data_IF_224453219961
#
_entry.id   IF_224453219961
#
_cell.length_a   1.000
_cell.length_b   1.000
_cell.length_c   1.000
_cell.angle_alpha   90.00
_cell.angle_beta   90.00
_cell.angle_gamma   90.00
#
_symmetry.space_group_name_H-M   'P 1'
#
loop_
_entity.id
_entity.type
_entity.pdbx_description
1 polymer ?
#
# COMPACT_ATOMS: atom_id res chain seq x y z
N UNK A 1 -13.99 10.57 -22.13
CA UNK A 1 -12.98 9.72 -21.87
C UNK A 1 -12.56 10.69 -20.11
N UNK A 2 -13.75 10.01 -19.58
CA UNK A 2 -13.45 10.31 -18.04
C UNK A 2 -12.59 9.31 -17.30
N UNK A 3 -11.26 9.17 -16.93
CA UNK A 3 -10.38 7.68 -17.08
C UNK A 3 -10.03 8.05 -15.28
N UNK A 4 -10.68 8.91 -14.82
CA UNK A 4 -10.54 9.18 -13.31
C UNK A 4 -11.79 8.63 -12.26
N UNK A 5 -12.64 8.84 -13.12
CA UNK A 5 -14.15 8.29 -11.95
C UNK A 5 -15.11 7.92 -13.32
N UNK A 6 -15.93 6.95 -13.24
CA UNK A 6 -17.02 6.27 -14.05
C UNK A 6 -18.21 6.50 -13.23
N UNK A 7 -17.97 6.41 -11.21
CA UNK A 7 -19.02 6.41 -10.75
C UNK A 7 -19.31 7.91 -9.76
N UNK A 8 -18.26 8.76 -10.03
CA UNK A 8 -18.38 10.06 -9.21
C UNK A 8 -18.37 9.60 -7.90
N UNK A 9 -17.76 8.83 -7.38
CA UNK A 9 -18.06 7.95 -5.78
C UNK A 9 -17.18 9.38 -5.03
N UNK A 10 -16.25 9.52 -5.60
CA UNK A 10 -15.45 10.71 -4.44
C UNK A 10 -14.51 9.71 -3.76
N UNK A 11 -14.28 8.32 -3.66
CA UNK A 11 -13.50 7.51 -3.46
C UNK A 11 -12.19 7.18 -3.90
N UNK A 12 -11.14 8.40 -3.52
CA UNK A 12 -9.60 7.65 -4.29
C UNK A 12 -9.41 6.35 -3.80
N UNK A 13 -9.19 5.32 -4.81
CA UNK A 13 -9.05 4.04 -3.97
C UNK A 13 -7.71 3.77 -4.18
N UNK A 14 -7.28 2.86 -3.71
CA UNK A 14 -5.82 2.08 -3.68
C UNK A 14 -5.47 2.33 -5.18
N UNK A 15 -6.54 1.65 -6.04
CA UNK A 15 -6.34 0.91 -7.48
C UNK A 15 -5.98 2.52 -8.32
N UNK A 16 -6.43 3.61 -7.87
CA UNK A 16 -6.59 5.30 -8.49
C UNK A 16 -5.37 5.61 -8.50
N UNK A 17 -4.70 5.29 -7.24
CA UNK A 17 -3.54 6.02 -6.66
C UNK A 17 -2.39 4.82 -7.66
N UNK A 18 -2.36 3.54 -7.75
CA UNK A 18 -1.55 2.39 -8.46
C UNK A 18 -1.65 2.91 -9.41
N UNK A 19 -2.86 3.16 -10.05
CA UNK A 19 -3.29 3.53 -11.89
C UNK A 19 -2.40 4.49 -11.88
N UNK A 20 -2.27 6.49 -11.34
CA UNK A 20 -1.85 7.38 -11.28
C UNK A 20 -0.46 6.35 -11.80
N UNK A 21 0.32 6.05 -11.06
CA UNK A 21 1.51 5.51 -10.57
C UNK A 21 2.42 5.11 -11.84
N UNK A 22 1.53 4.16 -12.18
CA UNK A 22 1.71 2.98 -13.33
C UNK A 22 1.60 3.71 -14.47
N UNK A 23 0.77 5.01 -14.62
CA UNK A 23 0.55 5.49 -16.03
C UNK A 23 1.38 6.74 -15.79
N UNK A 24 2.55 7.28 -14.91
CA UNK A 24 3.44 8.33 -14.46
C UNK A 24 4.66 7.50 -15.37
N UNK A 25 5.12 6.53 -14.95
CA UNK A 25 5.97 5.50 -14.84
C UNK A 25 6.15 4.41 -15.67
N UNK A 26 5.52 3.79 -16.50
CA UNK A 26 5.17 3.33 -17.95
C UNK A 26 5.20 2.06 -17.25
N UNK A 27 4.01 1.06 -17.67
CA UNK A 27 4.11 -0.27 -17.96
C UNK A 27 4.95 -1.32 -16.64
N UNK A 28 5.61 -1.10 -15.89
CA UNK A 28 6.06 -1.59 -14.61
C UNK A 28 5.28 -2.10 -13.20
N UNK A 29 4.42 -2.73 -13.24
CA UNK A 29 3.77 -3.61 -12.14
C UNK A 29 4.60 -4.14 -11.13
N UNK A 30 5.88 -3.54 -10.72
CA UNK A 30 6.57 -4.09 -9.34
C UNK A 30 6.28 -3.83 -8.15
N UNK A 31 6.71 -4.83 -7.29
CA UNK A 31 7.07 -4.54 -5.51
C UNK A 31 7.30 -3.40 -4.83
N UNK A 32 8.26 -2.70 -6.02
CA UNK A 32 8.83 -1.53 -5.73
C UNK A 32 7.96 0.02 -5.48
N UNK A 33 7.36 -0.16 -6.68
CA UNK A 33 6.15 0.71 -6.70
C UNK A 33 5.27 0.57 -5.95
N UNK A 34 4.31 -0.55 -5.51
CA UNK A 34 3.62 -0.88 -4.37
C UNK A 34 4.48 -0.50 -2.58
N UNK A 35 5.47 -0.63 -2.51
CA UNK A 35 6.26 -0.47 -1.26
C UNK A 35 5.98 1.26 -1.79
N UNK A 36 6.55 1.99 -2.70
CA UNK A 36 6.55 3.52 -2.87
C UNK A 36 5.37 4.35 -2.72
N UNK A 37 3.87 3.29 -3.02
CA UNK A 37 2.72 4.03 -2.45
C UNK A 37 2.49 3.97 -1.02
N UNK A 38 3.00 2.59 -0.19
CA UNK A 38 2.64 2.33 1.41
C UNK A 38 3.10 3.37 1.85
N UNK A 39 4.80 3.88 1.52
CA UNK A 39 6.05 4.70 2.10
C UNK A 39 4.93 6.16 1.89
N UNK A 40 4.70 6.50 1.19
CA UNK A 40 4.33 7.95 0.83
C UNK A 40 2.58 8.01 2.07
N UNK A 41 2.04 6.77 1.66
CA UNK A 41 0.82 6.92 3.18
C UNK A 41 1.16 6.66 4.73
N UNK A 42 2.63 6.32 4.46
CA UNK A 42 3.36 6.23 5.68
C UNK A 42 4.41 7.69 6.07
N UNK A 43 3.69 8.42 5.45
CA UNK A 43 4.89 10.04 5.31
C UNK A 43 6.28 9.79 5.44
N UNK A 44 6.17 9.09 4.47
CA UNK A 44 8.26 8.50 4.35
C UNK A 44 8.68 8.12 5.37
N UNK A 45 7.78 7.18 6.49
CA UNK A 45 8.24 6.01 7.18
C UNK A 45 8.22 4.51 6.92
N UNK A 46 9.28 3.92 7.25
CA UNK A 46 9.97 2.70 7.06
C UNK A 46 8.59 1.54 7.30
N UNK A 47 7.74 1.76 7.91
CA UNK A 47 6.81 1.19 8.61
C UNK A 47 5.16 2.12 8.18
N UNK A 48 4.24 1.28 8.19
CA UNK A 48 2.77 1.69 8.05
C UNK A 48 1.91 1.57 9.53
N UNK A 49 1.41 2.48 10.15
CA UNK A 49 0.57 1.95 11.33
C UNK A 49 -1.31 1.55 10.92
N UNK A 50 -1.06 0.57 11.94
CA UNK A 50 -2.67 0.34 11.46
C UNK A 50 -4.01 1.64 11.24
N UNK A 51 -4.02 2.23 12.57
CA UNK A 51 -4.68 3.68 12.46
C UNK A 51 -4.18 4.56 10.84
N UNK A 52 -3.07 4.44 10.54
CA UNK A 52 -2.69 4.72 9.18
C UNK A 52 -3.46 4.15 8.02
N UNK A 53 -3.48 2.86 8.13
CA UNK A 53 -4.22 2.20 6.98
C UNK A 53 -5.43 2.02 7.03
N UNK A 54 -6.44 2.48 8.04
CA UNK A 54 -7.60 2.38 8.92
C UNK A 54 -8.29 4.21 7.77
N UNK A 55 -7.37 4.87 8.11
CA UNK A 55 -7.47 6.58 7.54
C UNK A 55 -7.60 6.55 6.31
N UNK A 56 -6.37 5.62 5.48
CA UNK A 56 -6.01 5.94 4.37
C UNK A 56 -6.57 5.27 2.99
N UNK A 57 -7.35 4.18 3.73
CA UNK A 57 -7.96 2.96 2.62
C UNK A 57 -9.41 2.61 3.65
N UNK A 58 -10.30 1.97 2.91
CA UNK A 58 -11.34 1.78 3.02
C UNK A 58 -11.08 0.70 4.02
N UNK A 59 -12.24 0.08 5.11
CA UNK A 59 -12.15 -0.44 6.52
C UNK A 59 -11.70 -1.73 5.76
N UNK A 60 -12.48 -2.39 5.09
CA UNK A 60 -12.01 -3.42 4.33
C UNK A 60 -10.63 -3.98 4.03
N UNK A 61 -10.01 -2.96 3.37
CA UNK A 61 -8.49 -2.85 2.90
C UNK A 61 -8.06 -2.89 3.46
N UNK A 62 -7.85 -2.13 4.25
CA UNK A 62 -7.26 -1.59 5.62
C UNK A 62 -7.14 -3.46 6.87
N UNK A 63 -8.31 -4.31 7.06
CA UNK A 63 -8.39 -4.91 7.40
C UNK A 63 -7.06 -6.08 6.84
N UNK A 64 -7.74 -6.31 5.61
CA UNK A 64 -6.74 -7.16 4.90
C UNK A 64 -5.11 -6.77 5.04
N UNK A 65 -5.05 -5.35 4.74
CA UNK A 65 -3.75 -5.26 4.55
C UNK A 65 -2.99 -5.48 6.11
N UNK A 66 -3.13 -5.17 7.50
CA UNK A 66 -3.45 -5.24 8.46
C UNK A 66 -3.41 -6.94 8.57
N UNK A 67 -4.03 -7.68 8.64
CA UNK A 67 -4.30 -9.28 8.63
C UNK A 67 -3.38 -9.65 8.01
N UNK A 68 -2.24 -9.68 6.45
CA UNK A 68 -1.37 -10.10 5.89
C UNK A 68 0.14 -9.30 5.98
N UNK A 69 0.04 -7.89 6.61
CA UNK A 69 1.12 -7.35 7.10
C UNK A 69 2.07 -8.19 8.21
N UNK A 70 3.17 -8.69 8.19
CA UNK A 70 3.80 -8.97 9.14
C UNK A 70 4.22 -7.30 9.94
N UNK A 71 3.70 -7.35 11.27
CA UNK A 71 4.51 -6.76 12.11
C UNK A 71 6.26 -6.00 11.72
N UNK A 72 6.14 -5.02 12.12
CA UNK A 72 7.54 -4.36 11.79
C UNK A 72 8.44 -4.27 13.25
N UNK A 73 9.57 -5.42 12.85
CA UNK A 73 10.47 -5.28 14.10
C UNK A 73 11.86 -4.54 13.95
N UNK A 74 11.33 -3.44 13.36
CA UNK A 74 12.91 -2.53 13.39
C UNK A 74 12.45 -1.89 14.96
N UNK A 75 14.18 -1.60 15.30
CA UNK A 75 14.26 -0.60 16.65
C UNK A 75 13.41 0.29 16.54
N UNK A 76 13.06 1.02 15.67
CA UNK A 76 12.23 2.32 15.46
C UNK A 76 10.72 1.61 15.51
N UNK A 77 9.89 0.45 16.10
CA UNK A 77 8.92 -0.26 15.48
C UNK A 77 8.14 -0.04 16.80
N UNK A 78 6.74 0.41 16.67
CA UNK A 78 5.97 0.94 17.87
C UNK A 78 5.25 -0.26 17.50
N UNK A 79 4.71 0.00 18.86
CA UNK A 79 3.08 -1.47 18.88
C UNK A 79 2.16 -0.98 17.90
N UNK A 80 1.14 -1.88 17.11
CA UNK A 80 0.58 -2.07 15.78
C UNK A 80 1.80 -0.89 14.50
N UNK A 81 2.81 -1.47 14.38
CA UNK A 81 3.55 -0.99 13.37
C UNK A 81 3.69 -2.42 12.53
N UNK A 82 3.08 -1.97 11.06
CA UNK A 82 3.46 -2.97 10.11
C UNK A 82 3.82 -2.77 8.77
N UNK A 83 4.98 -4.11 8.75
CA UNK A 83 5.85 -3.68 7.78
C UNK A 83 5.58 -4.07 6.42
N UNK A 84 5.28 -2.91 5.50
CA UNK A 84 4.68 -2.88 4.05
C UNK A 84 5.53 -3.49 3.06
N UNK A 85 6.67 -3.15 3.22
CA UNK A 85 7.67 -3.70 2.46
C UNK A 85 7.99 -5.53 2.43
N UNK A 86 7.95 -5.77 3.66
CA UNK A 86 7.88 -7.70 3.72
C UNK A 86 6.62 -8.42 2.85
N UNK A 87 5.34 -7.42 3.25
CA UNK A 87 4.18 -7.64 2.54
C UNK A 87 4.60 -7.80 0.89
N UNK A 88 4.69 -6.86 0.60
CA UNK A 88 5.48 -6.44 -1.14
C UNK A 88 5.68 -7.63 -1.32
N UNK A 89 7.71 -8.10 -0.52
CA UNK A 89 8.24 -9.30 -0.63
C UNK A 89 7.65 -10.62 -0.43
N UNK A 90 6.57 -10.29 0.13
CA UNK A 90 5.58 -11.49 0.26
C UNK A 90 5.22 -12.52 -0.93
N UNK A 91 3.88 -10.85 -1.22
CA UNK A 91 3.56 -10.79 -2.54
C UNK A 91 4.13 -10.90 -3.60
N UNK A 92 5.19 -10.75 -4.06
CA UNK A 92 6.35 -11.10 -5.24
C UNK A 92 7.40 -11.51 -5.38
N UNK A 93 7.72 -11.68 -3.98
CA UNK A 93 9.17 -12.72 -3.82
C UNK A 93 8.40 -14.69 -3.65
N UNK A 94 7.17 -15.04 -3.00
CA UNK A 94 6.70 -15.94 -3.37
C UNK A 94 7.09 -16.59 -4.59
N UNK A 95 7.74 -15.89 -5.68
CA UNK A 95 8.12 -16.41 -7.31
C UNK A 95 9.03 -16.19 -7.35
N UNK A 96 9.63 -16.81 -6.49
CA UNK A 96 11.34 -17.37 -6.69
C UNK A 96 11.78 -17.92 -5.62
N UNK A 97 11.10 -19.34 -5.39
CA UNK A 97 12.17 -20.54 -4.72
C UNK A 97 11.43 -22.01 -5.35
#
# INVERSE_FOLDING_TARGET
MSLVDPDGAGVVTFQSFVDFMTRETGDTETSEQVIASFRILAADKPYILVDELRRELPPEQAEYCISRMPPYQGPDGVPGALDYTAFSTVLYGESDL
#
